data_IF_406121741387
#
_entry.id   IF_406121741387
#
_cell.length_a   1.000
_cell.length_b   1.000
_cell.length_c   1.000
_cell.angle_alpha   90.00
_cell.angle_beta   90.00
_cell.angle_gamma   90.00
#
_symmetry.space_group_name_H-M   'P 1'
#
loop_
_entity.id
_entity.type
_entity.pdbx_description
1 polymer ?
#
# COMPACT_ATOMS: atom_id res chain seq x y z
N UNK A 1 -26.90 11.93 -9.36
CA UNK A 1 -25.70 11.53 -8.17
C UNK A 1 -24.67 10.22 -8.80
N UNK A 2 -23.30 10.12 -8.72
CA UNK A 2 -22.46 9.18 -9.27
C UNK A 2 -22.71 8.08 -7.86
N UNK A 3 -23.14 6.54 -8.06
CA UNK A 3 -22.54 5.61 -7.32
C UNK A 3 -21.53 5.68 -6.52
N UNK A 4 -21.44 5.77 -4.99
CA UNK A 4 -20.57 5.94 -4.08
C UNK A 4 -19.26 5.64 -4.64
N UNK A 5 -19.42 3.78 -5.43
CA UNK A 5 -18.45 3.12 -6.08
C UNK A 5 -17.64 4.53 -6.71
N UNK A 6 -18.18 5.23 -7.78
CA UNK A 6 -17.46 6.20 -8.81
C UNK A 6 -16.79 6.88 -7.80
N UNK A 7 -16.71 6.91 -6.62
CA UNK A 7 -16.36 8.50 -6.27
C UNK A 7 -15.18 7.85 -5.37
N UNK A 8 -14.36 6.89 -4.71
CA UNK A 8 -13.38 6.55 -4.14
C UNK A 8 -12.47 6.39 -5.53
N UNK A 9 -12.68 5.53 -6.66
CA UNK A 9 -12.29 5.21 -8.04
C UNK A 9 -11.25 7.11 -8.18
N UNK A 10 -12.22 7.84 -8.63
CA UNK A 10 -11.83 9.02 -8.53
C UNK A 10 -10.68 9.54 -7.84
N UNK A 11 -11.36 9.54 -6.59
CA UNK A 11 -9.98 10.15 -5.76
C UNK A 11 -8.79 9.29 -5.22
N UNK A 12 -8.96 7.71 -5.49
CA UNK A 12 -7.48 6.80 -6.05
C UNK A 12 -6.71 7.25 -6.56
N UNK A 13 -7.38 7.57 -7.75
CA UNK A 13 -6.70 7.76 -9.48
C UNK A 13 -5.93 9.13 -9.21
N UNK A 14 -6.74 10.45 -8.72
CA UNK A 14 -6.28 11.21 -8.43
C UNK A 14 -5.12 11.68 -7.63
N UNK A 15 -5.21 10.64 -6.56
CA UNK A 15 -4.07 10.40 -5.61
C UNK A 15 -2.74 9.89 -6.40
N UNK A 16 -3.35 8.92 -7.23
CA UNK A 16 -2.29 8.22 -8.00
C UNK A 16 -1.51 8.65 -8.82
N UNK A 17 -2.42 9.50 -9.39
CA UNK A 17 -1.27 10.47 -10.53
C UNK A 17 -0.54 11.41 -10.16
N UNK A 18 -0.57 11.41 -8.92
CA UNK A 18 0.19 12.83 -8.02
C UNK A 18 1.33 12.28 -7.51
N UNK A 19 1.54 10.53 -7.20
CA UNK A 19 2.84 10.12 -6.94
C UNK A 19 3.89 10.02 -7.69
N UNK A 20 3.81 9.68 -9.11
CA UNK A 20 4.64 9.19 -10.38
C UNK A 20 4.46 10.28 -11.45
N UNK A 21 5.56 10.44 -12.83
CA UNK A 21 5.89 11.09 -13.42
C UNK A 21 5.24 10.61 -14.28
N UNK A 22 4.90 9.01 -14.28
CA UNK A 22 4.46 8.03 -15.21
C UNK A 22 4.16 6.75 -14.71
N UNK A 23 2.96 7.16 -13.53
CA UNK A 23 2.62 5.77 -13.20
C UNK A 23 1.93 4.56 -13.53
N UNK A 24 2.09 3.55 -13.46
CA UNK A 24 1.64 2.25 -14.23
C UNK A 24 0.09 2.23 -13.91
N UNK A 25 -0.68 1.62 -14.84
CA UNK A 25 -2.16 1.27 -15.00
C UNK A 25 -2.60 1.05 -13.56
N UNK A 26 -3.60 1.64 -12.54
CA UNK A 26 -4.38 1.09 -11.73
C UNK A 26 -5.58 0.78 -11.49
N UNK A 27 -5.53 -0.62 -11.66
CA UNK A 27 -6.94 -1.38 -11.55
C UNK A 27 -7.61 -1.76 -10.51
N UNK A 28 -8.95 -1.26 -9.95
CA UNK A 28 -9.56 -1.55 -8.97
C UNK A 28 -10.88 -2.58 -9.51
N UNK A 29 -10.86 -3.52 -8.85
CA UNK A 29 -11.70 -4.37 -8.76
C UNK A 29 -12.00 -5.33 -7.28
N UNK A 30 -13.65 -5.75 -7.68
CA UNK A 30 -14.17 -6.84 -6.34
C UNK A 30 -14.32 -7.74 -6.48
N UNK A 31 -13.26 -8.14 -7.53
CA UNK A 31 -12.73 -10.45 -7.53
C UNK A 31 -11.94 -10.21 -6.04
N UNK A 32 -12.00 -11.34 -5.45
CA UNK A 32 -11.84 -11.83 -4.25
C UNK A 32 -9.75 -12.48 -5.08
N UNK A 33 -8.79 -11.69 -4.04
CA UNK A 33 -7.51 -11.98 -4.40
C UNK A 33 -6.56 -12.38 -3.42
N UNK A 34 -6.01 -13.33 -3.58
CA UNK A 34 -4.70 -13.55 -2.17
C UNK A 34 -4.41 -12.55 -1.59
N UNK A 35 -4.04 -11.62 -2.04
CA UNK A 35 -3.68 -10.24 -1.47
C UNK A 35 -4.61 -8.76 -1.13
N UNK A 36 -4.56 -8.07 -0.37
CA UNK A 36 -5.13 -6.46 -0.73
C UNK A 36 -4.91 -5.99 -2.18
N UNK A 37 -3.62 -6.41 -2.60
CA UNK A 37 -3.44 -5.92 -3.99
C UNK A 37 -2.11 -6.93 -4.83
N UNK A 38 -2.24 -6.90 -6.47
CA UNK A 38 -1.40 -7.79 -7.11
C UNK A 38 -0.70 -7.01 -8.01
N UNK A 39 0.90 -6.98 -7.94
CA UNK A 39 1.53 -6.13 -9.20
C UNK A 39 1.85 -7.33 -10.16
N UNK A 40 2.19 -6.03 -11.58
CA UNK A 40 2.38 -7.32 -12.87
C UNK A 40 3.61 -5.95 -13.33
N UNK A 41 4.35 -6.52 -13.90
CA UNK A 41 5.22 -5.55 -14.69
C UNK A 41 4.97 -5.06 -15.95
N UNK A 42 3.25 -5.91 -17.09
CA UNK A 42 2.65 -5.40 -17.91
C UNK A 42 1.44 -4.64 -17.74
N UNK A 43 0.67 -5.08 -16.75
CA UNK A 43 -0.11 -4.92 -16.64
C UNK A 43 -1.11 -4.32 -15.19
N UNK A 44 0.26 -3.37 -14.76
CA UNK A 44 0.55 -2.42 -13.66
C UNK A 44 -0.06 -2.86 -12.19
N UNK A 45 -0.77 -2.44 -11.27
CA UNK A 45 -1.41 -2.39 -9.63
C UNK A 45 -3.04 -2.64 -10.31
N UNK A 46 -2.85 -3.97 -9.26
CA UNK A 46 -4.47 -4.16 -9.51
C UNK A 46 -4.71 -4.42 -7.91
N UNK A 47 -5.88 -3.64 -6.99
CA UNK A 47 -6.11 -3.01 -5.59
C UNK A 47 -7.54 -3.97 -5.67
N UNK A 48 -7.68 -4.79 -4.64
CA UNK A 48 -8.80 -5.41 -4.68
C UNK A 48 -10.13 -4.91 -3.63
N UNK A 49 -11.16 -4.69 -3.63
CA UNK A 49 -12.03 -3.80 -2.77
C UNK A 49 -13.00 -4.94 -2.27
N UNK A 50 -13.21 -6.41 -2.68
CA UNK A 50 -13.21 -7.35 -1.51
C UNK A 50 -12.90 -6.94 -0.58
N UNK A 51 -13.86 -7.15 0.68
CA UNK A 51 -13.52 -7.02 1.91
C UNK A 51 -13.18 -5.52 2.41
N UNK A 52 -12.97 -4.94 1.37
CA UNK A 52 -12.57 -3.36 1.85
C UNK A 52 -13.28 -2.90 3.02
N UNK A 53 -14.60 -2.35 2.75
CA UNK A 53 -15.13 -1.72 3.41
C UNK A 53 -15.33 -2.35 5.21
N UNK A 54 -15.33 -3.95 5.33
CA UNK A 54 -15.26 -4.44 6.50
C UNK A 54 -13.77 -4.19 7.08
N UNK A 55 -12.71 -4.26 6.80
CA UNK A 55 -11.60 -4.06 6.88
C UNK A 55 -11.05 -2.74 7.46
N UNK A 56 -11.67 -1.85 6.41
CA UNK A 56 -11.62 -0.50 7.08
C UNK A 56 -12.45 -0.33 8.23
N UNK A 57 -13.51 -0.39 8.17
CA UNK A 57 -14.51 -0.35 9.28
C UNK A 57 -13.60 -0.81 10.56
N UNK A 58 -12.82 -1.88 10.74
CA UNK A 58 -12.28 -2.36 11.72
C UNK A 58 -11.63 -1.79 11.97
N UNK A 59 -10.88 -1.33 11.31
CA UNK A 59 -9.16 -0.74 11.41
C UNK A 59 -9.52 1.12 12.07
N UNK A 60 -10.78 0.96 11.66
CA UNK A 60 -10.99 2.63 11.52
C UNK A 60 -10.74 3.94 10.90
N UNK A 61 -10.51 3.22 9.41
CA UNK A 61 -10.11 4.28 8.73
C UNK A 61 -10.89 4.25 7.19
N UNK A 62 -11.05 4.98 6.77
CA UNK A 62 -11.69 5.56 4.98
C UNK A 62 -11.36 4.16 4.50
N UNK A 63 -12.49 3.90 3.58
CA UNK A 63 -12.44 2.90 2.33
C UNK A 63 -11.19 3.68 1.61
N UNK A 64 -11.15 4.76 1.24
CA UNK A 64 -10.82 5.73 -0.03
C UNK A 64 -9.39 5.21 0.52
N UNK A 65 -8.67 5.72 2.29
CA UNK A 65 -6.96 5.72 3.24
C UNK A 65 -7.06 4.57 2.67
N UNK A 66 -7.37 3.65 2.66
CA UNK A 66 -7.32 2.06 2.79
C UNK A 66 -7.02 1.23 1.45
N UNK A 67 -7.75 1.86 0.68
CA UNK A 67 -7.38 1.99 -0.94
C UNK A 67 -6.43 2.92 -1.31
N UNK A 68 -5.96 3.78 -1.35
CA UNK A 68 -4.96 4.71 -1.25
C UNK A 68 -3.52 3.67 -0.95
N UNK A 69 -3.79 3.39 0.58
CA UNK A 69 -2.75 2.77 1.15
C UNK A 69 -2.18 1.24 0.10
N UNK A 70 -3.34 0.32 -0.49
CA UNK A 70 -2.85 -0.68 -0.93
C UNK A 70 -2.31 -0.18 -2.37
N UNK A 71 -2.21 0.86 -3.37
CA UNK A 71 -2.60 1.09 -4.07
C UNK A 71 -1.15 1.53 -4.34
N UNK A 72 -0.38 2.45 -2.67
CA UNK A 72 0.89 3.09 -2.62
C UNK A 72 2.19 1.56 -2.27
N UNK A 73 1.62 0.62 -1.79
CA UNK A 73 1.94 -0.65 -1.14
C UNK A 73 2.03 -1.12 -2.99
N UNK A 74 1.70 -1.55 -3.67
CA UNK A 74 1.43 -2.06 -5.05
C UNK A 74 2.53 -0.94 -6.28
N UNK A 75 2.12 0.03 -5.93
CA UNK A 75 3.54 1.23 -6.96
C UNK A 75 4.83 1.02 -6.65
N UNK A 76 4.97 1.05 -4.98
CA UNK A 76 6.05 0.19 -4.42
C UNK A 76 6.66 -0.81 -5.46
N UNK A 77 5.64 -2.00 -5.14
CA UNK A 77 6.36 -2.73 -5.74
C UNK A 77 6.50 -3.19 -7.43
N UNK A 78 5.23 -2.37 -8.04
CA UNK A 78 5.72 -2.65 -9.43
C UNK A 78 6.79 -1.11 -9.53
N UNK A 79 7.04 -0.22 -9.05
CA UNK A 79 8.36 0.19 -9.72
C UNK A 79 9.60 -0.36 -9.02
N UNK A 80 9.90 -0.92 -7.88
CA UNK A 80 10.99 -2.11 -8.20
C UNK A 80 11.00 -3.40 -9.39
N UNK A 81 10.03 -3.44 -9.83
CA UNK A 81 10.08 -4.57 -10.99
C UNK A 81 10.13 -3.78 -12.06
N UNK A 82 9.68 -2.51 -12.46
CA UNK A 82 10.27 -1.55 -13.60
C UNK A 82 11.78 -1.30 -13.72
N UNK A 83 12.70 -0.94 -12.44
CA UNK A 83 13.85 -0.50 -12.38
C UNK A 83 14.36 -2.04 -12.96
N UNK A 84 14.26 -2.83 -12.09
CA UNK A 84 14.94 -4.13 -12.13
C UNK A 84 14.33 -5.40 -12.76
N UNK A 85 15.05 -5.61 -13.98
CA UNK A 85 14.09 -6.59 -15.31
C UNK A 85 14.53 -8.15 -14.41
N UNK A 86 14.98 -8.35 -14.07
CA UNK A 86 15.66 -9.21 -13.23
C UNK A 86 14.53 -10.06 -12.31
N UNK A 87 13.97 -9.22 -11.05
CA UNK A 87 13.21 -9.28 -10.07
C UNK A 87 11.86 -9.76 -10.93
N UNK A 88 10.74 -10.91 -10.37
CA UNK A 88 10.45 -11.30 -10.51
C UNK A 88 8.65 -10.94 -9.21
N UNK A 89 7.51 -10.62 -9.30
CA UNK A 89 6.52 -10.34 -8.05
C UNK A 89 6.97 -11.06 -6.53
N UNK A 90 6.83 -12.39 -7.25
CA UNK A 90 7.52 -13.80 -5.80
C UNK A 90 9.20 -12.81 -5.01
N UNK A 91 9.82 -12.52 -5.86
CA UNK A 91 11.15 -11.79 -4.79
C UNK A 91 10.73 -10.85 -3.70
N UNK A 92 9.45 -10.03 -4.21
CA UNK A 92 9.17 -8.87 -3.18
C UNK A 92 8.43 -8.89 -2.63
N UNK A 93 7.98 -10.70 -1.58
CA UNK A 93 7.69 -11.55 -1.10
C UNK A 93 8.28 -11.13 0.44
N UNK A 94 7.48 -10.29 1.49
CA UNK A 94 8.28 -10.48 2.75
C UNK A 94 8.21 -10.77 3.78
N UNK A 95 8.79 -11.82 4.51
CA UNK A 95 7.83 -13.01 5.00
C UNK A 95 8.01 -12.27 6.66
N UNK A 96 9.29 -11.60 7.36
CA UNK A 96 9.36 -10.90 8.78
C UNK A 96 9.54 -9.68 8.53
N UNK A 97 9.79 -8.55 9.78
CA UNK A 97 7.77 -9.09 10.59
C UNK A 97 7.05 -9.14 9.89
N UNK A 98 5.49 -10.26 10.21
CA UNK A 98 4.72 -10.52 9.42
C UNK A 98 3.80 -9.20 10.15
N UNK A 99 3.76 -8.49 10.94
CA UNK A 99 2.76 -7.63 10.79
C UNK A 99 3.72 -6.21 10.00
N UNK A 100 4.55 -6.42 8.76
CA UNK A 100 4.60 -5.48 8.08
C UNK A 100 3.22 -5.47 7.03
N UNK A 101 3.19 -4.11 6.55
CA UNK A 101 2.16 -4.22 5.47
C UNK A 101 2.77 -5.35 4.14
N UNK A 102 3.69 -5.01 3.64
CA UNK A 102 4.47 -5.69 2.57
C UNK A 102 4.10 -7.41 2.82
N UNK A 103 4.21 -7.75 4.51
CA UNK A 103 4.38 -9.34 4.36
C UNK A 103 2.82 -10.00 3.83
N UNK A 104 2.89 -11.39 3.39
CA UNK A 104 1.72 -11.93 3.24
C UNK A 104 0.68 -12.25 4.32
N UNK A 105 -0.18 -12.56 4.30
CA UNK A 105 -0.85 -12.87 5.18
C UNK A 105 -2.12 -13.70 4.61
N UNK A 106 -1.89 -15.18 5.51
CA UNK A 106 -3.25 -15.94 5.06
C UNK A 106 -4.27 -16.03 5.30
N UNK A 107 -4.87 -15.31 6.08
CA UNK A 107 -6.22 -14.92 6.38
C UNK A 107 -6.36 -13.38 6.23
N UNK A 108 -7.71 -13.01 5.17
CA UNK A 108 -8.00 -11.34 4.81
C UNK A 108 -8.43 -10.64 6.26
N UNK A 109 -8.84 -11.48 7.28
CA UNK A 109 -9.04 -11.07 8.43
C UNK A 109 -7.82 -10.28 9.08
N UNK A 110 -6.51 -10.57 8.62
CA UNK A 110 -5.41 -10.42 9.69
C UNK A 110 -4.79 -8.73 9.19
N UNK A 111 -5.12 -8.96 7.81
CA UNK A 111 -5.45 -7.46 7.44
C UNK A 111 -5.61 -5.91 7.82
N UNK A 112 -6.82 -6.82 8.83
CA UNK A 112 -7.76 -5.58 9.82
C UNK A 112 -6.41 -5.42 10.54
N UNK A 113 -6.30 -6.52 11.21
CA UNK A 113 -5.19 -6.29 12.33
C UNK A 113 -3.74 -5.78 12.11
N UNK A 114 -3.54 -5.58 10.78
CA UNK A 114 -2.31 -4.84 10.23
C UNK A 114 -2.50 -3.20 9.87
N UNK A 115 -3.72 -3.38 9.88
CA UNK A 115 -4.51 -1.49 9.71
C UNK A 115 -4.54 -0.71 10.57
N UNK A 116 -5.09 -1.47 11.73
CA UNK A 116 -5.05 -1.27 13.33
C UNK A 116 -3.45 0.10 13.80
N UNK A 117 -2.48 -0.73 13.62
CA UNK A 117 -1.33 -0.01 13.58
C UNK A 117 -0.64 -0.44 12.70
N UNK A 118 -0.92 0.43 11.89
CA UNK A 118 0.15 0.16 10.40
C UNK A 118 1.16 0.87 9.81
N UNK A 119 2.30 -0.29 9.87
CA UNK A 119 3.82 -0.14 9.28
C UNK A 119 4.34 -0.71 8.30
N UNK A 120 5.77 -0.23 8.32
CA UNK A 120 6.55 -0.52 7.24
C UNK A 120 7.80 -0.69 8.04
N UNK A 121 8.28 -2.38 7.97
CA UNK A 121 10.03 -2.39 9.05
C UNK A 121 11.09 -1.66 7.91
N UNK A 122 12.04 -1.42 8.84
CA UNK A 122 13.17 -1.05 8.57
C UNK A 122 13.66 -1.57 7.59
N UNK A 123 13.48 -2.82 6.95
CA UNK A 123 14.02 -4.02 6.56
C UNK A 123 13.25 -3.50 4.79
N UNK A 124 11.92 -3.52 5.00
CA UNK A 124 11.40 -2.81 3.42
C UNK A 124 11.53 -1.86 3.01
N UNK A 125 12.06 -0.69 4.62
CA UNK A 125 12.49 0.63 3.47
C UNK A 125 14.31 0.00 2.82
N UNK A 126 15.24 -0.23 3.37
CA UNK A 126 16.35 -0.55 3.09
C UNK A 126 16.74 -1.66 1.54
N UNK A 127 15.35 -2.21 1.46
CA UNK A 127 15.35 -2.84 0.38
C UNK A 127 14.65 -2.23 -1.22
N UNK A 128 13.84 -1.11 -0.42
CA UNK A 128 13.01 -0.91 -1.70
C UNK A 128 14.07 1.05 -2.30
N UNK A 129 14.80 1.24 -0.77
CA UNK A 129 15.54 2.24 -1.40
C UNK A 129 16.94 1.12 -2.37
N UNK A 130 17.90 0.09 -1.60
CA UNK A 130 18.52 -0.23 -2.80
C UNK A 130 18.01 -1.06 -4.50
N UNK A 131 16.67 -0.61 -4.29
CA UNK A 131 15.98 -1.25 -5.82
C UNK A 131 15.76 0.34 -6.24
N UNK A 132 16.06 1.61 -5.50
CA UNK A 132 15.97 3.03 -6.48
C UNK A 132 14.22 3.10 -6.68
N UNK A 133 13.27 2.36 -5.47
CA UNK A 133 12.31 3.25 -5.36
C UNK A 133 11.87 4.09 -3.91
N UNK A 134 12.59 4.65 -4.03
CA UNK A 134 12.76 5.75 -2.80
C UNK A 134 11.51 6.39 -2.47
N UNK A 135 10.85 7.24 -3.91
CA UNK A 135 9.75 8.05 -3.94
C UNK A 135 8.76 7.39 -3.45
N UNK A 136 8.52 6.53 -3.86
CA UNK A 136 7.36 5.02 -3.29
C UNK A 136 7.16 4.96 -2.26
N UNK A 137 8.05 4.50 -1.94
CA UNK A 137 8.09 3.53 -0.69
C UNK A 137 7.87 4.89 0.76
N UNK A 138 8.85 5.90 0.62
CA UNK A 138 9.00 7.17 1.36
C UNK A 138 7.10 7.45 0.98
N UNK A 139 6.82 7.64 0.22
CA UNK A 139 5.11 8.24 0.07
C UNK A 139 4.29 7.41 0.59
N UNK A 140 4.54 5.99 0.54
CA UNK A 140 3.52 4.50 1.14
C UNK A 140 3.51 4.82 2.50
N UNK A 141 4.87 5.30 3.32
CA UNK A 141 5.00 5.72 4.59
C UNK A 141 4.57 6.71 5.15
N UNK A 142 4.58 7.86 4.62
CA UNK A 142 4.08 9.67 4.85
C UNK A 142 2.27 9.07 4.66
N UNK A 143 1.83 7.85 3.61
CA UNK A 143 0.43 7.66 3.89
C UNK A 143 -0.14 7.28 5.00
N UNK A 144 0.79 6.10 5.34
CA UNK A 144 0.62 5.09 6.67
C UNK A 144 0.42 5.90 7.72
N UNK A 145 1.17 6.90 7.75
CA UNK A 145 1.68 7.75 9.44
C UNK A 145 0.14 8.72 8.91
N UNK A 146 -0.30 9.26 8.03
CA UNK A 146 -1.63 9.84 8.25
C UNK A 146 -2.69 8.52 8.36
N UNK A 147 -2.50 7.61 8.80
CA UNK A 147 -3.64 7.05 9.02
C UNK A 147 -3.46 6.46 10.78
N UNK A 148 -2.67 6.53 10.92
CA UNK A 148 -2.16 6.87 12.79
C UNK A 148 -2.90 7.22 13.33
N UNK A 149 -3.84 6.86 14.10
CA UNK A 149 -4.61 7.73 14.87
C UNK A 149 -3.73 8.45 16.09
N UNK A 150 -4.06 9.73 16.59
CA UNK A 150 -3.11 10.58 17.17
C UNK A 150 -3.10 9.66 18.45
N UNK A 151 -1.98 9.31 18.95
CA UNK A 151 -1.62 8.40 20.28
C UNK A 151 -1.75 9.80 20.96
N UNK A 152 -2.54 9.15 22.30
CA UNK A 152 -2.65 10.17 23.42
C UNK A 152 -1.25 9.91 23.94
N UNK A 153 -0.14 10.68 23.86
CA UNK A 153 1.00 10.96 25.15
C UNK A 153 2.53 10.55 24.57
N UNK A 154 2.83 10.13 22.94
CA UNK A 154 4.10 10.10 22.99
C UNK A 154 4.17 11.05 21.67
N UNK A 155 5.59 12.04 22.21
CA UNK A 155 6.18 12.65 20.33
C UNK A 155 6.96 11.76 19.98
N UNK A 156 7.02 12.35 18.33
CA UNK A 156 7.70 11.25 17.17
C UNK A 156 8.76 11.64 17.29
N UNK A 157 9.58 10.85 16.81
CA UNK A 157 10.86 10.92 16.50
C UNK A 157 11.17 11.52 14.71
N UNK A 158 11.79 12.66 15.17
CA UNK A 158 11.72 13.38 13.57
C UNK A 158 13.05 12.51 12.75
N UNK A 159 12.36 12.52 11.74
CA UNK A 159 13.20 11.68 10.42
C UNK A 159 14.74 12.51 11.03
N UNK A 160 15.81 11.85 10.89
CA UNK A 160 16.91 11.89 10.84
C UNK A 160 17.65 12.30 9.02
N UNK A 161 17.89 13.93 9.35
CA UNK A 161 18.35 14.26 7.69
C UNK A 161 20.28 13.68 8.11
N UNK A 162 19.85 12.68 7.36
CA UNK A 162 21.88 12.68 6.29
C UNK A 162 22.08 14.04 5.63
#
# INVERSE_FOLDING_TARGET
>A
MKPAAQQWEYEVQSWWNNLAVDPPPLRITHAAMRGLFSVSPFSGVTVSTDQAEGISLFAGISPVKFLCVCAALGLTQWRALDLNAMLVAEDLAHVEPGECLFAPRSHRSDYALAFEDPFLCAGCFDFYHCLGADREIVAAAELLRSLRKPTLGNPIPAPVRH
#
